data_IF_434021193656
#
_entry.id   IF_434021193656
#
_cell.length_a   1.000
_cell.length_b   1.000
_cell.length_c   1.000
_cell.angle_alpha   90.00
_cell.angle_beta   90.00
_cell.angle_gamma   90.00
#
_symmetry.space_group_name_H-M   'P 1'
#
loop_
_entity.id
_entity.type
_entity.pdbx_description
1 polymer ?
#
# COMPACT_ATOMS: atom_id res chain seq x y z
N UNK A 1 -3.52 3.11 9.89
CA UNK A 1 -2.09 2.48 10.45
C UNK A 1 -1.13 3.48 10.66
N UNK A 2 -0.44 3.92 11.61
CA UNK A 2 0.59 4.80 12.08
C UNK A 2 2.20 4.31 11.67
N UNK A 3 3.30 5.23 11.42
CA UNK A 3 4.21 4.85 10.97
C UNK A 3 4.90 3.92 12.26
N UNK A 4 4.81 3.99 13.79
CA UNK A 4 5.21 3.51 14.33
C UNK A 4 4.84 2.54 14.49
N UNK A 5 3.91 2.34 14.21
CA UNK A 5 3.09 0.56 14.28
C UNK A 5 3.13 -0.30 13.19
N UNK A 6 3.31 0.71 11.95
CA UNK A 6 4.08 -0.42 10.44
C UNK A 6 5.42 -1.06 10.49
N UNK A 7 6.32 -0.25 11.22
CA UNK A 7 7.40 -0.54 11.67
C UNK A 7 7.59 -1.07 12.75
N UNK A 8 6.97 -1.64 14.04
CA UNK A 8 7.02 -2.62 14.56
C UNK A 8 6.13 -3.94 14.09
N UNK A 9 5.58 -3.67 13.19
CA UNK A 9 4.81 -4.92 12.33
C UNK A 9 5.28 -5.11 10.88
N UNK A 10 6.01 -4.84 10.35
CA UNK A 10 6.87 -4.77 8.88
C UNK A 10 7.03 -6.39 8.66
N UNK A 11 7.67 -7.25 9.51
CA UNK A 11 7.56 -8.59 8.94
C UNK A 11 6.35 -9.56 8.71
N UNK A 12 5.38 -8.79 9.35
CA UNK A 12 4.40 -9.72 9.35
C UNK A 12 3.31 -8.90 8.48
N UNK A 13 3.44 -7.94 7.49
CA UNK A 13 2.26 -7.36 7.11
C UNK A 13 2.87 -7.82 5.68
N UNK A 14 1.32 -7.60 5.23
CA UNK A 14 1.24 -7.92 3.50
C UNK A 14 1.37 -6.46 3.07
N UNK A 15 1.82 -6.25 2.21
CA UNK A 15 2.38 -4.47 1.89
C UNK A 15 1.90 -4.25 0.13
N UNK A 16 1.34 -3.64 -0.37
CA UNK A 16 0.77 -2.98 -1.30
C UNK A 16 1.43 -1.94 -1.92
N UNK A 17 2.55 -1.68 -2.29
CA UNK A 17 3.46 -0.26 -2.82
C UNK A 17 2.90 -0.17 -4.27
N UNK A 18 1.96 0.99 -4.01
CA UNK A 18 1.28 1.67 -5.20
C UNK A 18 2.49 2.45 -6.06
N UNK A 19 3.43 3.21 -5.68
CA UNK A 19 4.30 4.06 -6.97
C UNK A 19 4.95 4.01 -7.44
N UNK A 20 5.51 4.67 -8.27
CA UNK A 20 6.12 4.35 -9.61
C UNK A 20 7.22 3.45 -9.23
N UNK A 21 7.58 3.39 -10.98
CA UNK A 21 8.70 2.16 -10.84
C UNK A 21 9.97 3.42 -10.08
N UNK A 22 10.12 4.66 -11.08
CA UNK A 22 10.70 5.42 -10.39
C UNK A 22 11.12 5.35 -8.77
N UNK A 23 10.22 5.55 -8.31
CA UNK A 23 10.30 5.85 -6.79
C UNK A 23 10.57 4.07 -5.80
N UNK A 24 10.15 3.25 -6.88
CA UNK A 24 10.55 2.03 -5.89
C UNK A 24 11.84 2.18 -6.39
N UNK A 25 12.53 1.85 -7.40
CA UNK A 25 13.76 1.52 -7.87
C UNK A 25 14.94 3.11 -7.06
N UNK A 26 14.54 4.08 -6.43
CA UNK A 26 15.28 4.38 -5.40
C UNK A 26 15.08 3.98 -4.06
N UNK A 27 14.36 3.23 -3.86
CA UNK A 27 14.16 2.65 -2.38
C UNK A 27 13.08 1.79 -2.19
N UNK A 28 13.38 0.71 -2.21
CA UNK A 28 12.37 -0.18 -2.41
C UNK A 28 12.24 -1.25 -1.11
N UNK A 29 11.03 -1.39 -0.66
CA UNK A 29 10.65 -2.14 0.49
C UNK A 29 10.70 -3.36 0.60
N UNK A 30 10.43 -3.81 -0.40
CA UNK A 30 9.44 -5.33 -0.70
C UNK A 30 8.11 -5.02 -0.91
N UNK A 31 7.67 -6.48 -1.10
CA UNK A 31 5.92 -6.35 -0.94
C UNK A 31 5.66 -6.59 -2.39
N UNK A 32 4.38 -5.92 -2.72
CA UNK A 32 3.70 -6.33 -3.66
C UNK A 32 3.97 -4.98 -4.54
N UNK A 33 3.91 -4.79 -5.79
CA UNK A 33 4.69 -3.70 -6.40
C UNK A 33 3.92 -3.26 -7.83
N UNK A 34 2.45 -2.72 -8.02
CA UNK A 34 1.74 -2.37 -8.94
C UNK A 34 1.45 -0.72 -8.70
N UNK A 35 1.78 -0.19 -9.79
CA UNK A 35 1.80 1.00 -9.97
C UNK A 35 0.24 1.64 -9.90
N UNK A 36 -0.18 2.49 -9.23
CA UNK A 36 -1.45 2.89 -8.77
C UNK A 36 -2.49 2.87 -10.59
N UNK A 37 -1.91 3.27 -11.42
CA UNK A 37 -3.07 3.35 -12.27
C UNK A 37 -3.10 1.92 -13.10
N UNK A 38 -1.62 1.19 -12.94
CA UNK A 38 -2.20 -0.12 -13.43
C UNK A 38 -2.69 -0.75 -12.68
N UNK A 39 -2.79 -0.48 -11.24
CA UNK A 39 -3.86 -1.45 -10.10
C UNK A 39 -5.53 -1.08 -10.78
N UNK A 40 -5.56 0.22 -10.60
CA UNK A 40 -6.78 0.56 -11.16
C UNK A 40 -7.77 0.11 -12.25
N UNK A 41 -6.36 -0.01 -12.88
CA UNK A 41 -7.11 -1.01 -14.77
C UNK A 41 -7.06 -2.18 -14.32
N UNK A 42 -6.38 -3.00 -13.69
CA UNK A 42 -6.20 -3.96 -13.58
C UNK A 42 -6.07 -5.12 -12.26
N UNK A 43 -7.57 -4.69 -11.52
CA UNK A 43 -8.03 -5.28 -10.29
C UNK A 43 -7.89 -6.78 -10.23
N UNK A 44 -8.06 -7.79 -11.00
CA UNK A 44 -7.63 -8.78 -11.05
C UNK A 44 -6.18 -9.35 -10.52
N UNK A 45 -5.52 -8.23 -10.48
CA UNK A 45 -3.83 -8.90 -10.11
C UNK A 45 -3.76 -9.30 -9.04
N UNK A 46 -4.76 -8.52 -7.63
CA UNK A 46 -5.20 -8.79 -6.04
C UNK A 46 -6.16 -9.56 -6.38
N UNK A 47 -6.32 -9.95 -7.19
CA UNK A 47 -8.16 -10.45 -6.54
C UNK A 47 -8.14 -11.96 -5.45
N UNK A 48 -6.69 -12.32 -5.44
CA UNK A 48 -6.60 -13.35 -4.74
C UNK A 48 -6.71 -12.81 -3.14
N UNK A 49 -6.17 -11.46 -3.02
CA UNK A 49 -6.13 -10.89 -1.73
C UNK A 49 -7.08 -10.00 -1.07
N UNK A 50 -8.49 -10.29 -1.51
CA UNK A 50 -9.45 -9.55 -1.30
C UNK A 50 -9.76 -9.51 0.06
N UNK A 51 -9.72 -11.02 0.60
CA UNK A 51 -9.93 -10.84 2.56
C UNK A 51 -9.08 -10.73 3.28
N UNK A 52 -7.89 -10.56 2.64
CA UNK A 52 -6.41 -10.45 3.44
C UNK A 52 -6.39 -9.30 4.01
N UNK A 53 -5.60 -9.15 5.37
CA UNK A 53 -5.32 -7.68 5.57
C UNK A 53 -4.08 -7.27 4.66
N UNK A 54 -4.29 -6.04 4.08
CA UNK A 54 -3.47 -5.22 3.29
C UNK A 54 -2.82 -3.88 3.76
N UNK A 55 -1.75 -3.82 4.00
CA UNK A 55 -1.62 -2.43 3.98
C UNK A 55 -0.71 -1.29 2.69
N UNK A 56 -1.50 -0.47 2.61
CA UNK A 56 -1.20 0.39 0.91
C UNK A 56 -0.31 1.33 1.03
N UNK A 57 0.94 1.44 0.41
CA UNK A 57 1.72 2.59 0.59
C UNK A 57 2.14 3.16 -0.56
N UNK A 58 1.90 4.60 -0.08
CA UNK A 58 2.90 5.56 -0.86
C UNK A 58 3.74 6.25 -0.54
N UNK A 59 4.14 7.83 -1.49
CA UNK A 59 5.35 8.53 -0.58
C UNK A 59 4.70 9.16 0.87
N UNK A 60 3.43 9.89 0.39
CA UNK A 60 2.79 10.73 1.41
C UNK A 60 1.63 10.20 1.83
N UNK A 61 0.61 9.22 1.35
CA UNK A 61 -0.36 8.53 2.09
C UNK A 61 -1.38 9.20 1.62
N UNK A 62 -1.41 10.41 0.23
CA UNK A 62 -2.65 10.07 -0.34
C UNK A 62 -2.89 9.57 -1.20
N UNK A 63 -2.03 8.87 -2.14
CA UNK A 63 -2.90 8.55 -3.23
C UNK A 63 -3.02 7.08 -2.70
N UNK A 64 -2.20 6.48 -1.87
CA UNK A 64 -2.92 5.15 -1.01
C UNK A 64 -4.36 5.16 -0.34
N UNK A 65 -4.14 6.92 0.38
CA UNK A 65 -5.51 6.76 0.34
C UNK A 65 -6.72 6.60 -0.10
N UNK A 66 -6.64 7.08 -1.03
CA UNK A 66 -7.40 7.25 -2.47
C UNK A 66 -7.66 5.79 -2.84
N UNK A 67 -6.69 4.89 -2.96
CA UNK A 67 -6.89 3.33 -3.59
C UNK A 67 -7.19 2.54 -2.33
N UNK A 68 -7.33 2.90 -1.13
CA UNK A 68 -7.77 2.24 -0.35
C UNK A 68 -9.23 2.12 -0.77
N UNK A 69 -9.93 3.71 -0.57
CA UNK A 69 -11.41 3.58 -0.65
C UNK A 69 -11.75 3.32 -1.75
N UNK A 70 -11.29 3.12 -2.68
CA UNK A 70 -11.78 2.35 -3.89
C UNK A 70 -11.89 1.06 -4.09
N UNK A 71 -10.55 0.42 -3.40
CA UNK A 71 -10.77 -1.32 -3.22
C UNK A 71 -11.58 -1.47 -2.32
N UNK A 72 -11.91 -0.71 -1.12
CA UNK A 72 -13.11 -1.33 -0.39
C UNK A 72 -14.35 -1.10 -1.26
N UNK A 73 -14.61 -0.21 -2.00
CA UNK A 73 -16.04 -0.51 -2.60
C UNK A 73 -15.76 -1.29 -4.14
N UNK A 74 -14.67 -2.20 -3.98
CA UNK A 74 -14.62 -3.62 -5.08
C UNK A 74 -14.82 -4.75 -4.35
N UNK A 75 -14.66 -4.38 -2.49
CA UNK A 75 -14.85 -6.03 -1.88
C UNK A 75 -13.64 -6.23 -1.01
N UNK A 76 -12.80 -5.48 -1.14
CA UNK A 76 -11.40 -5.07 -0.29
C UNK A 76 -11.71 -5.28 0.99
N UNK A 77 -11.48 -6.22 2.35
CA UNK A 77 -12.66 -6.38 3.45
C UNK A 77 -11.92 -5.70 4.60
N UNK A 78 -9.96 -5.74 4.29
CA UNK A 78 -9.10 -5.55 5.42
C UNK A 78 -8.28 -4.47 5.03
N UNK A 79 -8.10 -3.39 4.56
CA UNK A 79 -7.34 -2.78 3.72
C UNK A 79 -6.87 -1.64 4.95
N UNK A 80 -5.70 -0.94 5.03
CA UNK A 80 -4.98 0.49 6.13
C UNK A 80 -4.12 0.69 4.72
N UNK A 81 -4.12 2.16 5.12
CA UNK A 81 -3.17 3.33 4.41
C UNK A 81 -1.88 3.10 5.59
N UNK A 82 -1.07 3.27 5.06
CA UNK A 82 0.41 3.80 5.99
C UNK A 82 -0.11 5.61 6.14
N UNK A 83 -0.53 5.65 6.89
CA UNK A 83 -0.87 7.43 7.47
C UNK A 83 0.61 7.80 7.54
N UNK A 84 0.97 8.89 6.12
CA UNK A 84 1.77 9.89 6.20
C UNK A 84 2.91 9.29 5.27
N UNK A 85 2.72 8.28 4.64
CA UNK A 85 3.35 7.38 3.52
C UNK A 85 4.74 7.01 4.50
N UNK A 86 5.75 6.73 3.07
CA UNK A 86 6.74 6.18 3.33
C UNK A 86 7.90 7.62 3.71
N UNK A 87 7.59 8.54 3.48
CA UNK A 87 7.86 10.07 4.12
C UNK A 87 7.48 9.54 5.35
N UNK A 88 6.60 9.43 5.95
CA UNK A 88 6.42 9.01 7.96
C UNK A 88 7.29 8.11 8.40
N UNK A 89 7.36 6.95 7.80
CA UNK A 89 8.17 5.61 7.94
C UNK A 89 9.76 6.25 7.81
N UNK A 90 9.94 6.70 7.05
CA UNK A 90 11.70 7.42 7.30
C UNK A 90 12.12 8.31 8.19
N UNK A 91 11.22 9.03 8.22
CA UNK A 91 11.54 9.96 9.55
C UNK A 91 11.47 9.79 10.68
N UNK A 92 11.47 8.19 11.35
CA UNK A 92 11.39 7.82 12.33
C UNK A 92 12.61 7.53 13.51
#
# INVERSE_FOLDING_TARGET
MSAEEFKSRLSALTILDIRTPYEIEDWDLGGIQIPLDELLLNLELIESLKNQAIVIICHTGLQSEIARKILAKRGFTNLENLEGGLEAFLAL
#
